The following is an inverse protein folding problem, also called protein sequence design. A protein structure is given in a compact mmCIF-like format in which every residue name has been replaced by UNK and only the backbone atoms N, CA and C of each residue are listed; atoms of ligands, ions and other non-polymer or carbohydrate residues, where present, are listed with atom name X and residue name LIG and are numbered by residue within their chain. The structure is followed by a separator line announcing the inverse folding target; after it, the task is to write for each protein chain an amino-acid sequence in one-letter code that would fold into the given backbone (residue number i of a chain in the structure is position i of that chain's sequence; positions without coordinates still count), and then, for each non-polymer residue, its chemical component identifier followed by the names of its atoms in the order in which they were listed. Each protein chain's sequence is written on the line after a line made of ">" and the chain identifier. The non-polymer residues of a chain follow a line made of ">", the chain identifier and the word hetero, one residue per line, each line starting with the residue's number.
data_IF_403189356605
#
_entry.id   IF_403189356605
#
_cell.length_a   1.000
_cell.length_b   1.000
_cell.length_c   1.000
_cell.angle_alpha   90.00
_cell.angle_beta   90.00
_cell.angle_gamma   90.00
#
_symmetry.space_group_name_H-M   'P 1'
#
loop_
_entity.id
_entity.type
_entity.pdbx_description
1 polymer ?
#
# COMPACT_ATOMS: atom_id res chain seq x y z
N UNK A 1 -16.17 11.86 35.66
CA UNK A 1 -15.56 10.85 35.07
C UNK A 1 -15.70 11.53 33.28
N UNK A 2 -14.98 12.65 32.80
CA UNK A 2 -15.09 13.02 31.88
C UNK A 2 -14.91 11.95 30.42
N UNK A 3 -15.67 11.76 29.72
CA UNK A 3 -16.42 10.99 28.63
C UNK A 3 -15.09 11.71 27.37
N UNK A 4 -14.06 12.04 27.86
CA UNK A 4 -12.87 12.68 26.98
C UNK A 4 -12.07 11.14 26.47
N UNK A 5 -12.62 10.54 26.04
CA UNK A 5 -12.65 9.44 24.57
C UNK A 5 -12.65 10.53 23.70
N UNK A 6 -12.43 11.00 23.04
CA UNK A 6 -11.76 11.45 21.87
C UNK A 6 -11.20 10.68 21.32
N UNK A 7 -11.81 9.35 20.58
CA UNK A 7 -11.21 8.85 19.53
C UNK A 7 -10.55 9.73 18.40
N UNK A 8 -8.94 9.72 19.14
CA UNK A 8 -8.36 10.39 18.30
C UNK A 8 -8.43 9.69 16.91
N UNK A 9 -8.64 10.59 15.71
CA UNK A 9 -8.82 10.05 14.40
C UNK A 9 -8.14 9.69 13.90
N UNK A 10 -8.03 8.24 13.35
CA UNK A 10 -6.23 7.85 13.41
C UNK A 10 -5.63 8.05 12.45
N UNK A 11 -5.57 9.37 11.55
CA UNK A 11 -4.70 10.04 11.03
C UNK A 11 -5.25 9.06 9.33
N UNK A 12 -6.11 7.74 9.57
CA UNK A 12 -5.92 7.10 8.47
C UNK A 12 -6.15 7.47 6.85
N UNK A 13 -6.23 7.04 5.77
CA UNK A 13 -7.02 7.53 5.24
C UNK A 13 -7.56 6.74 4.18
N UNK A 14 -8.09 6.23 3.43
CA UNK A 14 -8.50 5.66 2.56
C UNK A 14 -7.37 5.11 1.00
N UNK A 15 -6.46 4.89 0.65
CA UNK A 15 -5.94 4.99 -0.82
C UNK A 15 -6.09 4.22 -1.87
N UNK A 16 -6.61 4.74 -3.36
CA UNK A 16 -6.71 3.64 -4.35
C UNK A 16 -5.85 3.59 -5.29
N UNK A 17 -5.16 2.49 -5.29
CA UNK A 17 -3.68 2.07 -6.20
C UNK A 17 -4.02 1.67 -7.49
N UNK A 18 -3.83 2.10 -8.30
CA UNK A 18 -3.25 1.05 -9.56
C UNK A 18 -1.48 0.71 -9.75
N UNK A 19 -1.26 -0.64 -9.50
CA UNK A 19 0.04 -0.75 -10.02
C UNK A 19 0.38 -1.75 -11.17
N UNK A 20 1.45 -2.02 -11.68
CA UNK A 20 2.05 -3.13 -12.37
C UNK A 20 2.87 -4.16 -11.45
N UNK A 21 2.95 -5.24 -11.31
CA UNK A 21 3.87 -5.95 -10.87
C UNK A 21 4.62 -7.15 -12.02
N UNK A 22 5.69 -7.67 -11.70
CA UNK A 22 6.66 -8.66 -12.07
C UNK A 22 6.97 -9.79 -10.94
N UNK A 23 6.70 -11.34 -11.24
CA UNK A 23 7.09 -12.42 -10.26
C UNK A 23 8.66 -12.39 -10.67
N UNK A 24 9.60 -12.47 -9.68
CA UNK A 24 10.87 -12.60 -9.92
C UNK A 24 11.28 -13.75 -10.37
N UNK A 25 11.26 -14.89 -11.15
CA UNK A 25 11.00 -15.52 -11.74
C UNK A 25 11.02 -15.17 -13.53
N UNK A 26 10.61 -14.19 -13.86
CA UNK A 26 9.81 -13.43 -14.54
C UNK A 26 8.32 -14.41 -15.47
N UNK A 27 8.14 -15.54 -14.55
CA UNK A 27 7.11 -16.10 -14.88
C UNK A 27 5.87 -15.32 -15.70
N UNK A 28 5.49 -14.08 -14.69
CA UNK A 28 4.29 -13.28 -14.82
C UNK A 28 4.41 -12.17 -14.92
N UNK A 29 4.19 -11.15 -15.50
CA UNK A 29 3.84 -10.36 -14.89
C UNK A 29 2.38 -9.47 -15.18
N UNK A 30 1.66 -8.66 -14.93
CA UNK A 30 0.42 -7.92 -14.97
C UNK A 30 0.28 -6.43 -14.23
N UNK A 31 -0.97 -5.80 -14.12
CA UNK A 31 -1.80 -4.91 -13.52
C UNK A 31 -2.69 -5.45 -12.61
N UNK A 32 -3.22 -4.47 -11.40
CA UNK A 32 -3.68 -4.91 -10.56
C UNK A 32 -4.40 -3.42 -10.05
N UNK A 33 -5.29 -3.32 -9.08
CA UNK A 33 -6.07 -2.44 -7.99
C UNK A 33 -5.70 -2.61 -6.41
N UNK A 34 -5.76 -1.66 -6.13
CA UNK A 34 -5.29 -2.14 -4.68
C UNK A 34 -6.10 -0.76 -3.54
N UNK A 35 -7.01 -1.32 -2.78
CA UNK A 35 -7.49 -0.79 -1.93
C UNK A 35 -6.64 -0.60 -0.54
N UNK A 36 -6.09 0.33 0.40
CA UNK A 36 -5.84 0.12 2.00
C UNK A 36 -5.69 1.41 2.31
N UNK A 37 -5.69 1.01 3.72
CA UNK A 37 -5.81 2.20 4.29
C UNK A 37 -4.37 2.98 5.13
N UNK A 38 -3.78 3.85 5.27
CA UNK A 38 -2.80 4.76 5.25
C UNK A 38 -3.07 6.02 6.32
N UNK A 39 -1.98 5.94 7.29
CA UNK A 39 -1.67 7.30 8.16
C UNK A 39 -1.26 8.36 7.63
N UNK A 40 -1.76 8.79 7.09
CA UNK A 40 -0.79 9.94 6.41
C UNK A 40 0.02 10.75 7.42
N UNK A 41 -0.47 10.89 8.50
CA UNK A 41 0.99 11.71 9.70
C UNK A 41 2.15 10.85 9.40
N UNK A 42 2.32 9.80 9.45
CA UNK A 42 3.37 8.65 9.53
C UNK A 42 4.16 9.41 8.34
N UNK A 43 3.74 9.65 6.70
CA UNK A 43 4.58 9.76 5.77
C UNK A 43 4.79 11.56 5.58
N UNK A 44 4.40 12.38 6.76
CA UNK A 44 4.22 13.88 6.43
C UNK A 44 4.37 14.10 4.78
N UNK A 45 5.61 14.96 4.52
CA UNK A 45 6.42 15.36 3.22
C UNK A 45 7.00 14.54 2.87
N UNK A 46 7.16 13.23 2.62
CA UNK A 46 7.80 12.07 1.98
C UNK A 46 6.83 10.96 1.57
N UNK A 47 6.42 11.68 0.18
CA UNK A 47 5.97 10.80 -1.09
C UNK A 47 6.77 9.69 -1.29
N UNK A 48 7.86 9.64 -1.37
CA UNK A 48 8.71 8.59 -1.84
C UNK A 48 8.09 7.12 -0.56
N UNK A 49 8.47 7.38 0.58
CA UNK A 49 8.43 6.71 1.84
C UNK A 49 6.82 6.43 1.51
N UNK A 50 5.64 6.66 1.48
CA UNK A 50 4.67 6.42 1.16
C UNK A 50 4.29 5.59 -0.33
N UNK A 51 5.02 5.76 -0.79
CA UNK A 51 4.75 4.93 -2.20
C UNK A 51 5.85 3.56 -1.80
N UNK A 52 6.81 3.56 -1.26
CA UNK A 52 8.09 2.33 -1.15
C UNK A 52 6.50 1.68 -0.19
N UNK A 53 6.10 1.88 1.02
CA UNK A 53 5.32 1.18 1.32
C UNK A 53 4.08 0.36 1.01
N UNK A 54 3.18 1.47 0.41
CA UNK A 54 2.38 0.88 -0.74
C UNK A 54 2.97 -0.31 -1.41
N UNK A 55 3.95 0.11 -2.13
CA UNK A 55 4.21 -0.86 -3.05
C UNK A 55 4.88 -2.24 -2.73
N UNK A 56 5.69 -2.35 -0.84
CA UNK A 56 5.53 -3.75 -0.13
C UNK A 56 4.08 -3.92 0.35
N UNK A 57 3.40 -3.47 0.46
CA UNK A 57 2.33 -3.58 1.15
C UNK A 57 1.09 -5.03 -0.16
N UNK A 58 1.67 -4.48 -1.26
CA UNK A 58 0.97 -4.93 -2.46
C UNK A 58 1.95 -6.47 -2.53
N UNK A 59 3.30 -5.62 -2.78
CA UNK A 59 4.25 -7.24 -2.98
C UNK A 59 4.41 -8.33 -1.98
N UNK A 60 3.47 -7.80 -0.60
CA UNK A 60 3.07 -8.75 0.18
C UNK A 60 1.99 -9.32 0.43
N UNK A 61 0.86 -8.73 -0.24
CA UNK A 61 -0.35 -9.52 -0.34
C UNK A 61 -0.23 -10.24 -1.65
N UNK A 62 0.44 -9.89 -3.41
CA UNK A 62 0.60 -10.96 -4.15
C UNK A 62 1.33 -12.10 -4.16
N UNK A 63 2.68 -12.01 -3.16
CA UNK A 63 3.71 -13.41 -2.78
C UNK A 63 2.34 -13.93 -2.04
N UNK A 64 1.77 -13.86 -1.02
CA UNK A 64 1.12 -14.73 -0.25
C UNK A 64 0.08 -15.60 -1.44
N UNK A 65 -0.50 -14.99 -2.62
CA UNK A 65 -1.22 -15.09 -3.22
C UNK A 65 -0.74 -15.96 -3.96
N UNK A 66 0.36 -15.87 -5.00
CA UNK A 66 1.41 -16.52 -5.81
C UNK A 66 2.12 -17.70 -5.50
N UNK A 67 2.32 -17.81 -4.17
CA UNK A 67 3.55 -18.29 -3.42
C UNK A 67 5.13 -18.30 -4.06
N UNK A 68 4.85 -16.64 -4.93
CA UNK A 68 6.38 -16.48 -5.74
C UNK A 68 6.77 -15.20 -5.28
N UNK A 69 8.03 -14.76 -5.01
CA UNK A 69 8.40 -13.12 -4.68
C UNK A 69 8.11 -12.27 -5.92
N UNK A 70 7.93 -11.04 -5.96
CA UNK A 70 7.27 -10.15 -6.70
C UNK A 70 7.60 -8.53 -6.45
N UNK A 71 8.16 -7.67 -7.65
CA UNK A 71 8.04 -6.34 -7.79
C UNK A 71 6.60 -5.42 -8.16
N UNK A 72 6.91 -4.55 -7.27
CA UNK A 72 5.53 -3.74 -7.57
C UNK A 72 5.99 -2.23 -7.99
N UNK A 73 5.44 -2.03 -8.88
CA UNK A 73 5.52 -0.29 -9.35
C UNK A 73 4.47 -0.18 -9.14
N UNK A 74 4.22 1.30 -8.52
CA UNK A 74 2.84 2.36 -8.51
C UNK A 74 3.43 3.26 -9.37
N UNK A 75 1.48 2.76 -10.48
CA UNK A 75 1.39 3.73 -11.41
C UNK A 75 0.74 5.20 -11.01
N UNK A 76 -0.31 4.90 -10.23
CA UNK A 76 -1.23 5.97 -9.96
C UNK A 76 -1.83 5.79 -8.47
N UNK A 77 -2.26 6.79 -7.86
CA UNK A 77 -2.67 6.69 -6.51
C UNK A 77 -3.68 7.80 -6.19
N UNK A 78 -5.05 7.66 -5.52
CA UNK A 78 -5.54 8.80 -4.87
C UNK A 78 -5.70 8.28 -3.33
#
# INVERSE_FOLDING_TARGET
>A
MDSSLETKKTGLREVFVSYHFTTLDLTNNGFGNFVGQFNAEVYGDSMAKFIQDIEKSIEMSLENQLAIKCKVKVLFFR
#
